data_IF_893190894477
#
_entry.id   IF_893190894477
#
_cell.length_a   1.000
_cell.length_b   1.000
_cell.length_c   1.000
_cell.angle_alpha   90.00
_cell.angle_beta   90.00
_cell.angle_gamma   90.00
#
_symmetry.space_group_name_H-M   'P 1'
#
loop_
_entity.id
_entity.type
_entity.pdbx_description
1 polymer ?
#
# COMPACT_ATOMS: atom_id res chain seq x y z
N UNK A 1 5.97 24.07 12.29
CA UNK A 1 6.89 22.85 12.41
C UNK A 1 7.53 23.08 10.76
N UNK A 2 8.85 22.97 11.45
CA UNK A 2 9.84 22.64 10.11
C UNK A 2 10.26 21.24 9.99
N UNK A 3 10.33 20.68 8.30
CA UNK A 3 10.22 19.69 7.74
C UNK A 3 11.22 19.30 6.94
N UNK A 4 12.90 19.50 7.54
CA UNK A 4 14.16 19.28 6.23
C UNK A 4 13.75 18.10 5.79
N UNK A 5 13.94 18.11 4.95
CA UNK A 5 14.56 16.86 3.33
C UNK A 5 15.70 17.31 2.59
N UNK A 6 16.67 16.52 2.81
CA UNK A 6 17.63 16.02 2.00
C UNK A 6 17.95 14.74 0.84
N UNK A 7 18.41 14.70 -0.38
CA UNK A 7 18.19 13.90 -1.09
C UNK A 7 20.02 13.87 -1.68
N UNK A 8 20.69 12.80 -2.40
CA UNK A 8 21.65 12.67 -3.20
C UNK A 8 21.35 11.35 -3.95
N UNK A 9 21.64 11.77 -5.45
CA UNK A 9 21.62 10.92 -6.57
C UNK A 9 22.83 10.81 -7.50
N UNK A 10 23.89 10.02 -7.72
CA UNK A 10 24.51 9.05 -7.93
C UNK A 10 24.41 8.47 -9.42
N UNK A 11 25.01 8.79 -10.60
CA UNK A 11 25.02 7.91 -11.38
C UNK A 11 26.04 7.13 -11.69
N UNK A 12 25.81 5.89 -11.85
CA UNK A 12 27.07 5.01 -12.06
C UNK A 12 27.32 4.92 -13.15
N UNK A 13 26.39 4.73 -14.78
CA UNK A 13 26.46 5.00 -15.44
C UNK A 13 25.21 5.39 -16.59
N UNK A 14 25.17 5.78 -17.67
CA UNK A 14 23.72 5.80 -17.97
C UNK A 14 22.50 4.94 -18.11
N UNK A 15 22.65 3.70 -17.70
CA UNK A 15 21.31 3.04 -17.18
C UNK A 15 21.20 3.20 -15.62
N UNK A 16 22.28 2.95 -14.38
CA UNK A 16 22.01 2.93 -13.24
C UNK A 16 22.48 4.17 -12.38
N UNK A 17 21.90 4.41 -11.59
CA UNK A 17 21.74 5.33 -10.47
C UNK A 17 21.67 4.79 -9.14
N UNK A 18 22.65 5.01 -8.23
CA UNK A 18 22.25 5.07 -7.06
C UNK A 18 21.67 6.55 -6.23
N UNK A 19 20.97 6.25 -5.06
CA UNK A 19 20.53 7.44 -4.40
C UNK A 19 20.33 7.08 -2.80
N UNK A 20 20.45 8.33 -1.97
CA UNK A 20 19.82 8.46 -0.54
C UNK A 20 18.97 9.58 -0.56
N UNK A 21 18.20 9.53 0.79
CA UNK A 21 17.13 10.28 1.06
C UNK A 21 17.01 10.29 2.59
N UNK A 22 16.86 11.38 3.11
CA UNK A 22 17.06 11.61 4.54
C UNK A 22 15.21 12.70 4.31
N UNK A 23 14.02 12.37 5.69
CA UNK A 23 12.92 13.32 4.75
C UNK A 23 12.34 13.01 6.55
N UNK A 24 12.33 14.62 7.31
CA UNK A 24 11.52 14.65 8.32
C UNK A 24 10.05 14.60 8.15
N UNK A 25 9.22 13.70 9.14
CA UNK A 25 8.13 13.49 9.17
C UNK A 25 7.54 14.32 10.32
N UNK A 26 6.10 15.25 9.92
CA UNK A 26 5.50 15.77 10.68
C UNK A 26 4.00 15.85 10.17
N UNK A 27 2.92 14.93 11.22
CA UNK A 27 1.80 14.48 10.74
C UNK A 27 0.86 14.80 12.38
N UNK A 28 -0.50 15.91 12.01
CA UNK A 28 -1.54 16.16 12.63
C UNK A 28 -2.00 15.01 12.85
N UNK A 29 -2.47 14.74 13.63
CA UNK A 29 -3.58 13.12 14.09
C UNK A 29 -4.85 14.19 15.08
N UNK A 30 -5.94 13.58 14.88
CA UNK A 30 -7.39 14.01 15.53
C UNK A 30 -7.41 12.72 16.30
N UNK A 31 -6.43 11.89 17.14
CA UNK A 31 -6.45 10.91 18.10
C UNK A 31 -6.93 11.60 19.61
N UNK A 32 -7.59 11.18 20.55
CA UNK A 32 -7.32 11.72 22.02
C UNK A 32 -6.74 10.32 23.19
N UNK A 33 -6.81 11.40 23.85
CA UNK A 33 -6.09 10.59 25.07
C UNK A 33 -7.46 9.58 26.42
N UNK A 34 -7.30 9.69 27.41
CA UNK A 34 -8.03 9.25 28.08
C UNK A 34 -8.59 10.54 28.63
N UNK A 35 -8.02 11.71 28.64
CA UNK A 35 -8.40 12.85 29.41
C UNK A 35 -9.52 13.71 28.37
N UNK A 36 -9.60 12.92 27.09
CA UNK A 36 -10.09 13.34 25.67
C UNK A 36 -9.15 15.02 25.11
N UNK A 37 -8.41 14.86 25.74
CA UNK A 37 -6.81 16.11 24.86
C UNK A 37 -6.50 15.38 23.23
N UNK A 38 -6.11 15.85 22.09
CA UNK A 38 -5.68 15.60 21.47
C UNK A 38 -4.00 14.90 21.98
N UNK A 39 -3.62 13.84 21.06
CA UNK A 39 -2.34 13.80 21.15
C UNK A 39 -1.16 14.39 20.49
N UNK A 40 -0.35 14.46 20.63
CA UNK A 40 0.44 15.68 19.95
C UNK A 40 0.72 14.90 18.22
N UNK A 41 1.38 15.52 17.45
CA UNK A 41 1.43 15.27 16.21
C UNK A 41 2.40 14.43 15.81
N UNK A 42 2.43 13.42 15.47
CA UNK A 42 3.43 12.40 14.85
C UNK A 42 4.44 12.51 14.32
N UNK A 43 5.71 12.53 15.36
CA UNK A 43 7.08 13.66 14.17
C UNK A 43 7.78 12.10 14.03
N UNK A 44 8.92 12.50 13.45
CA UNK A 44 10.07 11.36 12.56
C UNK A 44 11.05 11.67 12.01
N UNK A 45 11.77 10.52 11.18
CA UNK A 45 12.90 10.73 10.08
C UNK A 45 12.68 9.46 9.61
N UNK A 46 12.22 9.55 8.26
CA UNK A 46 12.27 8.65 7.38
C UNK A 46 13.95 8.39 6.57
N UNK A 47 15.20 7.72 6.37
CA UNK A 47 16.00 7.06 5.25
C UNK A 47 16.06 6.36 4.79
N UNK A 48 16.10 6.54 3.18
CA UNK A 48 15.85 5.80 2.34
C UNK A 48 17.33 5.37 1.35
N UNK A 49 17.62 4.14 0.82
CA UNK A 49 19.09 4.43 -0.21
C UNK A 49 18.23 3.39 -0.71
N UNK A 50 18.42 3.37 -2.10
CA UNK A 50 18.23 2.58 -3.20
C UNK A 50 18.81 2.85 -4.72
N UNK A 51 18.82 1.86 -5.38
CA UNK A 51 19.06 1.33 -6.26
C UNK A 51 18.22 1.69 -7.76
N UNK A 52 18.25 2.73 -8.63
CA UNK A 52 17.31 2.67 -10.03
C UNK A 52 18.12 2.50 -11.23
N UNK A 53 17.41 1.79 -12.32
CA UNK A 53 17.67 1.33 -13.42
C UNK A 53 16.53 1.42 -14.50
N UNK A 54 17.45 1.96 -15.43
CA UNK A 54 16.44 2.37 -16.69
C UNK A 54 17.25 1.16 -17.90
N UNK A 55 15.99 0.41 -18.73
CA UNK A 55 16.21 -0.17 -19.59
C UNK A 55 15.39 0.18 -20.52
N UNK A 56 16.25 -0.65 -22.03
CA UNK A 56 15.41 -0.75 -23.24
C UNK A 56 14.86 1.34 -23.82
N UNK A 57 16.07 1.57 -23.77
CA UNK A 57 16.13 3.22 -24.00
C UNK A 57 14.82 4.66 -22.80
N UNK A 58 14.91 3.74 -21.43
CA UNK A 58 14.62 4.50 -20.18
C UNK A 58 12.58 4.00 -20.28
N UNK A 59 12.57 3.27 -21.56
CA UNK A 59 10.96 2.77 -21.53
C UNK A 59 10.50 1.51 -20.64
N UNK A 60 11.52 0.98 -19.52
CA UNK A 60 11.35 -0.14 -18.80
C UNK A 60 12.19 0.86 -17.15
N UNK A 61 11.79 1.20 -16.54
CA UNK A 61 12.34 1.37 -15.47
C UNK A 61 12.49 0.31 -14.15
N UNK A 62 13.12 0.22 -13.34
CA UNK A 62 13.71 -0.94 -12.35
C UNK A 62 14.27 0.33 -10.93
N UNK A 63 13.40 -0.21 -9.72
CA UNK A 63 13.75 0.34 -8.11
C UNK A 63 14.01 -0.21 -7.28
N UNK A 64 15.37 -0.91 -6.72
CA UNK A 64 14.92 -1.38 -5.62
C UNK A 64 15.66 -0.53 -4.62
N UNK A 65 15.14 -0.48 -3.16
CA UNK A 65 15.29 0.40 -2.23
C UNK A 65 14.76 -0.49 -0.55
N UNK A 66 15.96 0.00 0.25
CA UNK A 66 15.74 -0.22 1.77
C UNK A 66 14.82 1.49 2.09
N UNK A 67 14.40 1.16 3.41
CA UNK A 67 13.97 1.78 4.19
C UNK A 67 13.94 1.72 5.34
N UNK A 68 14.09 3.05 6.65
CA UNK A 68 14.05 2.87 7.46
C UNK A 68 13.07 3.87 8.41
N UNK A 69 11.78 3.89 9.22
CA UNK A 69 11.06 4.91 9.32
C UNK A 69 11.57 4.85 10.99
N UNK A 70 11.30 6.09 11.48
CA UNK A 70 11.36 6.34 12.90
C UNK A 70 10.03 7.11 13.43
N UNK A 71 9.14 7.05 14.01
CA UNK A 71 8.23 7.86 14.41
C UNK A 71 8.13 7.83 15.87
N UNK A 72 7.83 9.26 16.76
CA UNK A 72 7.44 9.20 17.83
C UNK A 72 6.31 10.03 17.74
N UNK A 73 5.01 9.39 19.04
CA UNK A 73 3.85 10.07 19.07
C UNK A 73 2.55 9.09 18.47
N UNK A 74 3.19 8.00 17.87
CA UNK A 74 2.07 7.18 17.05
C UNK A 74 0.76 6.72 18.11
N UNK A 75 -0.34 6.82 17.68
CA UNK A 75 -1.42 6.53 18.44
C UNK A 75 -1.86 5.19 17.92
N UNK A 76 -2.04 4.89 19.19
CA UNK A 76 -2.24 3.12 19.66
C UNK A 76 -3.64 3.29 20.41
N UNK A 77 -4.61 2.54 19.78
CA UNK A 77 -5.89 2.28 20.42
C UNK A 77 -5.93 1.72 21.73
N UNK A 78 -6.50 2.14 22.39
CA UNK A 78 -6.89 1.28 23.95
C UNK A 78 -8.19 1.32 24.26
N UNK A 79 -8.30 0.07 25.10
CA UNK A 79 -10.16 -0.53 25.73
C UNK A 79 -10.23 0.91 26.73
N UNK A 80 -9.91 2.10 26.75
CA UNK A 80 -10.06 3.23 27.97
C UNK A 80 -11.03 3.63 27.57
N UNK A 81 -12.15 4.15 27.99
CA UNK A 81 -13.59 4.75 27.39
C UNK A 81 -12.89 6.72 27.91
N UNK A 82 -13.39 7.29 26.74
CA UNK A 82 -13.11 8.61 27.50
C UNK A 82 -14.40 9.56 28.30
N UNK A 83 -14.17 9.99 29.35
CA UNK A 83 -15.11 9.98 30.55
C UNK A 83 -16.27 11.23 29.52
N UNK A 84 -17.42 10.71 29.48
CA UNK A 84 -18.14 12.08 28.72
C UNK A 84 -18.25 11.93 27.26
N UNK A 85 -18.04 11.24 26.60
CA UNK A 85 -17.54 11.04 25.31
C UNK A 85 -19.02 10.07 25.01
N UNK A 86 -19.66 9.84 23.59
CA UNK A 86 -20.83 8.78 23.14
C UNK A 86 -19.90 7.42 22.92
N UNK A 87 -19.14 7.07 23.72
CA UNK A 87 -18.54 5.90 23.27
C UNK A 87 -17.28 5.87 22.82
N UNK A 88 -16.66 6.90 22.96
CA UNK A 88 -15.10 6.87 22.31
C UNK A 88 -14.33 6.67 23.11
N UNK A 89 -13.05 5.47 22.17
CA UNK A 89 -12.40 4.93 23.31
C UNK A 89 -11.07 6.04 23.08
N UNK A 90 -10.01 5.90 24.08
CA UNK A 90 -8.87 6.60 24.19
C UNK A 90 -8.01 6.56 23.35
N UNK A 91 -6.73 6.75 23.05
CA UNK A 91 -5.75 6.28 22.28
C UNK A 91 -4.53 6.98 23.34
N UNK A 92 -3.43 5.72 23.13
CA UNK A 92 -2.24 6.44 24.00
C UNK A 92 -0.93 6.89 22.59
N UNK A 93 -0.37 7.72 23.05
CA UNK A 93 1.12 7.96 22.61
C UNK A 93 2.24 6.43 22.53
N UNK A 94 2.78 5.93 21.75
CA UNK A 94 3.81 5.42 21.48
C UNK A 94 4.89 5.79 20.96
N UNK A 95 6.25 5.75 21.67
CA UNK A 95 7.49 7.00 20.93
C UNK A 95 8.16 5.49 20.31
N UNK A 96 9.10 5.90 19.74
CA UNK A 96 10.07 5.16 19.27
C UNK A 96 10.13 3.85 18.27
N UNK A 97 8.59 4.14 17.61
CA UNK A 97 8.13 2.95 16.48
C UNK A 97 9.24 2.99 15.24
N UNK A 98 9.40 1.77 15.23
CA UNK A 98 10.66 1.86 13.47
C UNK A 98 9.88 0.95 12.89
N UNK A 99 9.86 1.44 11.76
CA UNK A 99 9.38 0.40 10.69
C UNK A 99 10.70 0.61 9.25
N UNK A 100 10.91 -0.47 9.10
CA UNK A 100 11.76 -0.89 8.42
C UNK A 100 11.72 -2.24 7.52
N UNK A 101 12.02 -1.69 5.80
CA UNK A 101 11.96 -2.96 5.08
C UNK A 101 12.51 -2.88 3.01
N UNK A 102 12.52 -3.69 2.21
CA UNK A 102 12.84 -3.21 1.12
C UNK A 102 11.50 -3.49 0.43
N UNK A 103 11.40 -2.28 -0.67
CA UNK A 103 10.63 -2.62 -1.82
C UNK A 103 11.16 -2.52 -3.22
N UNK A 104 10.46 -3.03 -4.10
CA UNK A 104 11.24 -3.69 -5.67
C UNK A 104 9.70 -3.40 -6.63
N UNK A 105 10.64 -2.61 -7.42
CA UNK A 105 9.51 -2.14 -8.37
C UNK A 105 9.80 -1.76 -9.53
N UNK A 106 8.94 -2.43 -11.21
CA UNK A 106 9.45 -2.53 -12.02
C UNK A 106 8.00 -1.45 -12.79
N UNK A 107 8.16 -0.70 -13.65
CA UNK A 107 6.93 -0.25 -14.13
C UNK A 107 7.50 0.14 -15.84
N UNK A 108 6.93 0.29 -16.35
CA UNK A 108 7.32 0.79 -18.00
C UNK A 108 6.79 -0.70 -19.11
N UNK A 109 7.31 -0.01 -19.95
CA UNK A 109 7.03 -1.16 -21.55
C UNK A 109 8.06 -1.92 -21.66
N UNK A 110 7.83 -3.66 -21.91
CA UNK A 110 8.57 -4.57 -21.81
C UNK A 110 8.57 -4.68 -23.60
N UNK A 111 7.75 -4.56 -24.21
CA UNK A 111 7.48 -3.73 -25.84
C UNK A 111 7.00 -2.94 -25.93
N UNK A 112 6.61 -2.72 -27.03
CA UNK A 112 5.54 -1.70 -28.11
C UNK A 112 4.30 -1.93 -27.37
N UNK A 113 3.86 -3.21 -27.61
CA UNK A 113 2.90 -3.82 -26.67
C UNK A 113 1.91 -3.84 -25.82
N UNK A 114 3.76 -4.36 -25.23
CA UNK A 114 3.06 -5.15 -23.61
C UNK A 114 3.53 -3.91 -22.82
N UNK A 115 3.01 -3.48 -21.89
CA UNK A 115 3.41 -2.78 -20.69
C UNK A 115 3.01 -3.37 -19.10
N UNK A 116 3.99 -3.34 -18.41
CA UNK A 116 3.88 -3.47 -16.93
C UNK A 116 4.14 -2.60 -15.74
N UNK A 117 3.21 -2.77 -14.54
CA UNK A 117 3.67 -2.33 -13.34
C UNK A 117 3.54 -3.54 -12.42
N UNK A 118 5.02 -3.78 -12.21
CA UNK A 118 5.05 -4.51 -10.56
C UNK A 118 5.53 -3.87 -9.55
N UNK A 119 4.83 -4.38 -8.08
CA UNK A 119 5.46 -3.65 -7.12
C UNK A 119 5.55 -4.72 -5.97
N UNK A 120 6.62 -4.73 -4.89
CA UNK A 120 6.69 -6.14 -3.90
C UNK A 120 7.28 -5.23 -2.79
N UNK A 121 6.83 -5.01 -1.72
CA UNK A 121 7.47 -4.27 -0.29
C UNK A 121 6.91 -5.48 0.43
N UNK A 122 8.21 -5.63 1.68
CA UNK A 122 7.90 -6.20 2.75
C UNK A 122 9.17 -5.49 3.99
N UNK A 123 8.22 -5.61 4.88
CA UNK A 123 9.04 -4.53 5.93
C UNK A 123 8.54 -4.70 7.58
N UNK A 124 9.05 -4.88 8.41
CA UNK A 124 8.53 -4.95 9.64
C UNK A 124 8.25 -3.63 9.99
N UNK A 125 7.42 -3.76 11.13
CA UNK A 125 7.19 -2.59 12.52
C UNK A 125 6.69 -2.43 13.13
N UNK A 126 8.15 -2.01 14.61
CA UNK A 126 8.23 -2.51 16.00
C UNK A 126 8.05 -0.83 16.93
N UNK A 127 7.58 -1.46 17.90
CA UNK A 127 7.65 -0.08 19.06
C UNK A 127 9.05 -0.47 19.82
N UNK A 128 9.34 -0.29 20.98
CA UNK A 128 10.87 0.43 21.63
C UNK A 128 10.50 -0.99 22.10
N UNK A 129 9.97 -1.70 22.30
CA UNK A 129 9.82 -3.17 23.58
C UNK A 129 9.85 -4.26 22.12
N UNK A 130 9.87 -4.26 21.13
CA UNK A 130 10.14 -5.46 20.09
C UNK A 130 8.55 -5.41 20.00
N UNK A 131 7.47 -4.76 19.93
CA UNK A 131 6.08 -5.76 19.91
C UNK A 131 5.95 -4.82 18.12
N UNK A 132 4.86 -5.70 17.91
CA UNK A 132 4.30 -5.41 16.70
C UNK A 132 3.09 -4.43 16.45
N UNK A 133 3.62 -3.24 15.89
CA UNK A 133 3.19 -1.63 15.61
C UNK A 133 2.04 -2.13 14.61
N UNK A 134 0.51 -1.72 14.68
CA UNK A 134 -0.05 -1.86 13.60
C UNK A 134 -0.04 -3.36 13.04
N UNK A 135 -0.21 -4.33 13.41
CA UNK A 135 -0.49 -5.97 13.14
C UNK A 135 -1.58 -6.43 12.37
N UNK A 136 -2.15 -5.38 12.17
CA UNK A 136 -3.59 -5.28 11.12
C UNK A 136 -3.47 -5.08 9.59
N UNK A 137 -1.94 -4.36 9.77
CA UNK A 137 -1.50 -4.24 8.14
C UNK A 137 -0.90 -4.83 7.90
N UNK A 138 -0.99 -5.50 5.92
CA UNK A 138 0.10 -6.17 5.96
C UNK A 138 1.43 -5.82 5.65
N UNK A 139 2.30 -6.86 5.81
CA UNK A 139 4.02 -6.70 6.40
C UNK A 139 4.43 -7.17 4.75
N UNK A 140 3.82 -7.93 3.88
CA UNK A 140 4.42 -8.29 2.89
C UNK A 140 3.15 -8.48 1.80
N UNK A 141 3.30 -7.33 0.39
CA UNK A 141 2.52 -7.08 -0.43
C UNK A 141 3.20 -7.12 -1.95
N UNK A 142 2.48 -7.72 -2.68
CA UNK A 142 3.18 -7.76 -4.25
C UNK A 142 1.52 -7.31 -4.88
N UNK A 143 2.08 -6.07 -5.63
CA UNK A 143 0.74 -6.33 -6.94
C UNK A 143 1.49 -6.01 -8.31
N UNK A 144 0.84 -6.62 -9.27
CA UNK A 144 1.30 -7.12 -10.39
C UNK A 144 -0.57 -6.33 -11.38
N UNK A 145 0.16 -5.29 -12.33
CA UNK A 145 -0.77 -5.09 -13.68
C UNK A 145 0.02 -4.74 -14.54
N UNK A 146 -0.57 -5.83 -15.41
CA UNK A 146 0.03 -5.60 -17.09
C UNK A 146 -1.21 -5.27 -18.08
N UNK A 147 -0.81 -4.83 -19.22
CA UNK A 147 -1.71 -5.07 -20.66
C UNK A 147 -0.55 -5.21 -21.64
N UNK A 148 -1.70 -5.84 -22.45
CA UNK A 148 -1.15 -6.36 -23.60
C UNK A 148 -2.26 -5.51 -24.96
N UNK A 149 -1.68 -4.94 -25.84
CA UNK A 149 -1.96 -4.81 -27.44
C UNK A 149 -1.85 -5.75 -28.09
N UNK A 150 -3.04 -6.59 -28.81
CA UNK A 150 -3.04 -7.20 -29.16
C UNK A 150 -2.21 -7.03 -30.88
N UNK A 151 -1.38 -7.08 -31.21
CA UNK A 151 -0.42 -6.93 -32.98
C UNK A 151 -1.63 -7.42 -33.92
N UNK A 152 -1.77 -8.51 -34.25
CA UNK A 152 -3.13 -8.82 -35.02
C UNK A 152 -4.29 -8.27 -34.82
N UNK A 153 -4.85 -7.58 -33.81
CA UNK A 153 -6.23 -6.81 -33.54
C UNK A 153 -5.72 -5.41 -32.87
N UNK A 154 -4.86 -4.38 -33.13
CA UNK A 154 -4.52 -3.51 -32.68
C UNK A 154 -5.45 -2.99 -31.75
N UNK A 155 -6.97 -2.69 -32.37
CA UNK A 155 -8.14 -2.03 -31.24
C UNK A 155 -8.59 -3.00 -30.04
N UNK A 156 -7.57 -4.50 -29.78
CA UNK A 156 -7.92 -4.93 -28.91
C UNK A 156 -6.44 -4.89 -27.95
N UNK A 157 -6.90 -4.17 -27.07
CA UNK A 157 -6.23 -4.74 -25.10
C UNK A 157 -6.62 -5.38 -24.46
N UNK A 158 -5.75 -6.35 -23.94
CA UNK A 158 -6.22 -7.10 -22.63
C UNK A 158 -5.17 -7.10 -21.35
N UNK A 159 -5.60 -7.45 -20.28
CA UNK A 159 -4.96 -6.48 -19.16
C UNK A 159 -5.29 -7.68 -17.75
N UNK A 160 -4.32 -7.55 -16.69
CA UNK A 160 -5.20 -8.01 -15.44
C UNK A 160 -4.11 -7.73 -14.47
N UNK A 161 -4.57 -7.85 -13.51
CA UNK A 161 -3.97 -7.49 -12.41
C UNK A 161 -3.84 -8.70 -11.23
N UNK A 162 -2.54 -8.62 -10.27
CA UNK A 162 -3.00 -9.40 -9.22
C UNK A 162 -2.22 -8.48 -7.69
N UNK A 163 -3.21 -8.65 -6.63
CA UNK A 163 -2.98 -8.13 -5.25
C UNK A 163 -2.91 -9.58 -4.57
N UNK A 164 -1.74 -9.58 -4.17
CA UNK A 164 -1.68 -10.44 -2.97
C UNK A 164 -1.23 -9.87 -1.64
N UNK A 165 -1.55 -10.26 -0.42
CA UNK A 165 -1.01 -9.86 0.76
C UNK A 165 -0.64 -11.01 1.57
N UNK A 166 0.15 -10.92 2.65
CA UNK A 166 0.35 -11.77 3.71
C UNK A 166 -0.91 -11.27 4.65
N UNK A 167 -0.90 -12.67 5.98
CA UNK A 167 -1.69 -12.16 6.71
C UNK A 167 -1.50 -10.92 7.81
N UNK A 168 -3.03 -10.74 8.44
CA UNK A 168 -2.76 -9.49 9.17
C UNK A 168 -3.80 -10.34 10.49
N UNK A 169 -3.72 -9.43 11.40
CA UNK A 169 -4.10 -9.61 12.80
C UNK A 169 -4.35 -8.58 13.77
N UNK A 170 -5.44 -8.88 14.36
CA UNK A 170 -5.32 -7.51 15.56
C UNK A 170 -6.50 -8.60 17.13
N UNK A 171 -5.40 -8.26 18.08
CA UNK A 171 -5.68 -8.10 19.12
C UNK A 171 -6.52 -7.24 19.88
N UNK A 172 -7.16 -7.97 20.99
CA UNK A 172 -8.61 -7.11 21.74
C UNK A 172 -8.41 -7.24 22.64
N UNK A 173 -7.99 -6.75 23.88
CA UNK A 173 -8.16 -6.96 25.26
C UNK A 173 -9.36 -6.90 25.39
N UNK A 174 -10.23 -7.70 26.24
CA UNK A 174 -11.58 -7.11 26.75
C UNK A 174 -10.73 -7.63 28.06
N UNK A 175 -12.62 -7.28 29.21
CA UNK A 175 -12.51 -7.57 30.56
C UNK A 175 -12.46 -9.34 30.41
N UNK A 176 -12.84 -10.03 29.79
CA UNK A 176 -13.14 -11.77 29.49
C UNK A 176 -11.70 -12.30 28.95
N UNK A 177 -11.28 -11.47 28.40
CA UNK A 177 -9.75 -12.45 27.95
C UNK A 177 -9.28 -11.80 26.43
N UNK A 178 -8.11 -11.88 26.15
CA UNK A 178 -7.51 -11.04 24.60
C UNK A 178 -8.41 -12.12 23.45
N UNK A 179 -9.09 -11.64 22.86
CA UNK A 179 -9.61 -12.55 21.17
C UNK A 179 -8.91 -11.54 20.29
N UNK A 180 -8.23 -12.83 19.24
CA UNK A 180 -7.72 -12.38 18.08
C UNK A 180 -8.65 -12.53 16.95
N UNK A 181 -8.34 -11.25 16.06
CA UNK A 181 -9.11 -11.61 14.44
C UNK A 181 -7.87 -11.36 13.60
N UNK A 182 -8.29 -12.79 12.48
CA UNK A 182 -7.30 -12.76 11.52
C UNK A 182 -7.72 -13.19 10.25
N UNK A 183 -7.52 -12.13 9.46
CA UNK A 183 -7.39 -12.06 7.72
C UNK A 183 -6.04 -13.32 7.67
N UNK A 184 -6.29 -14.30 6.84
CA UNK A 184 -5.20 -14.87 6.60
C UNK A 184 -5.09 -14.24 5.39
N UNK A 185 -3.51 -15.05 4.26
CA UNK A 185 -2.85 -14.23 3.00
C UNK A 185 -4.13 -14.55 1.86
N UNK A 186 -4.23 -13.52 1.04
CA UNK A 186 -4.68 -14.28 -0.39
C UNK A 186 -4.65 -13.04 -1.06
N UNK A 187 -4.74 -13.70 -2.43
CA UNK A 187 -4.43 -13.12 -3.60
C UNK A 187 -5.96 -12.69 -4.17
N UNK A 188 -6.53 -11.24 -4.95
CA UNK A 188 -7.28 -11.12 -5.54
C UNK A 188 -6.64 -11.15 -7.28
N UNK A 189 -7.22 -11.44 -8.02
CA UNK A 189 -7.04 -11.55 -9.55
C UNK A 189 -8.38 -10.64 -10.61
N UNK A 190 -7.60 -9.38 -11.33
CA UNK A 190 -8.64 -9.01 -12.09
C UNK A 190 -7.84 -9.04 -13.76
N UNK A 191 -8.97 -9.35 -14.34
CA UNK A 191 -8.68 -9.03 -15.63
C UNK A 191 -9.84 -8.02 -16.15
N UNK A 192 -9.17 -7.63 -17.57
CA UNK A 192 -9.75 -6.57 -18.48
C UNK A 192 -9.90 -6.82 -19.73
N UNK A 193 -10.33 -6.23 -20.86
CA UNK A 193 -10.10 -6.31 -22.34
C UNK A 193 -11.22 -4.95 -22.46
N UNK A 194 -10.12 -4.23 -23.39
CA UNK A 194 -10.95 -2.99 -24.23
C UNK A 194 -10.35 -3.62 -25.71
N UNK A 195 -11.86 -2.62 -26.00
CA UNK A 195 -11.90 -3.01 -27.90
C UNK A 195 -12.18 -1.25 -28.17
N UNK A 196 -11.24 -0.81 -28.90
CA UNK A 196 -11.45 0.52 -29.55
C UNK A 196 -12.56 0.17 -30.56
N UNK A 197 -13.40 0.42 -30.86
CA UNK A 197 -14.37 0.03 -31.76
C UNK A 197 -14.62 1.86 -32.91
N UNK A 198 -14.10 2.71 -33.01
CA UNK A 198 -13.71 4.27 -33.24
C UNK A 198 -12.62 4.85 -32.67
N UNK A 199 -12.26 5.80 -33.59
CA UNK A 199 -11.40 6.79 -32.94
C UNK A 199 -11.51 7.15 -31.50
N UNK A 200 -13.17 7.34 -31.23
CA UNK A 200 -13.54 8.23 -30.59
C UNK A 200 -14.58 6.72 -29.46
N UNK A 201 -14.37 6.21 -29.79
CA UNK A 201 -15.57 5.04 -29.26
C UNK A 201 -15.02 3.87 -28.78
N UNK A 202 -14.49 3.66 -27.31
CA UNK A 202 -14.51 2.48 -26.75
C UNK A 202 -15.34 1.65 -26.32
N UNK A 203 -15.37 0.63 -25.87
CA UNK A 203 -16.08 -1.14 -25.07
C UNK A 203 -14.91 -1.73 -24.21
N UNK A 204 -15.26 -1.47 -22.70
CA UNK A 204 -14.03 -2.16 -21.60
C UNK A 204 -14.88 -2.70 -20.76
N UNK A 205 -14.60 -4.14 -20.67
CA UNK A 205 -15.24 -4.97 -19.96
C UNK A 205 -14.09 -5.38 -18.73
N UNK A 206 -14.71 -5.67 -17.65
CA UNK A 206 -13.54 -5.87 -16.50
C UNK A 206 -14.62 -7.04 -15.29
N UNK A 207 -13.52 -7.67 -14.90
CA UNK A 207 -14.09 -9.13 -14.23
C UNK A 207 -12.92 -8.47 -12.98
N UNK A 208 -13.51 -8.24 -11.63
CA UNK A 208 -12.71 -8.44 -10.54
C UNK A 208 -13.25 -9.69 -9.79
N UNK A 209 -12.05 -9.83 -9.18
CA UNK A 209 -11.99 -10.97 -8.10
C UNK A 209 -12.42 -11.99 -8.63
N UNK A 210 -12.07 -12.15 -9.45
CA UNK A 210 -11.94 -13.26 -11.08
C UNK A 210 -12.39 -14.54 -10.09
N UNK A 211 -11.93 -14.83 -8.88
CA UNK A 211 -11.91 -16.45 -8.38
C UNK A 211 -13.14 -16.41 -7.33
N UNK A 212 -13.91 -14.94 -6.78
CA UNK A 212 -14.46 -14.94 -5.80
C UNK A 212 -14.08 -15.26 -4.51
N UNK A 213 -12.33 -14.86 -4.57
CA UNK A 213 -12.08 -14.91 -3.33
C UNK A 213 -13.08 -14.49 -1.86
N UNK A 214 -13.43 -14.84 -0.74
CA UNK A 214 -14.11 -14.51 0.16
C UNK A 214 -12.79 -13.63 1.11
N UNK A 215 -12.49 -12.66 1.23
CA UNK A 215 -11.76 -11.70 2.59
C UNK A 215 -12.19 -10.47 3.30
N UNK A 216 -11.60 -10.30 4.20
CA UNK A 216 -11.67 -9.11 5.05
C UNK A 216 -10.98 -8.07 4.53
N UNK A 217 -11.62 -6.66 4.31
CA UNK A 217 -10.61 -5.10 4.65
C UNK A 217 -10.63 -4.31 5.36
N UNK A 218 -11.06 -4.86 6.36
CA UNK A 218 -10.84 -4.84 7.68
C UNK A 218 -11.25 -5.73 8.94
N UNK A 219 -10.57 -5.51 9.92
CA UNK A 219 -9.89 -6.31 11.48
C UNK A 219 -10.43 -5.27 12.37
N UNK A 220 -10.47 -4.30 12.04
CA UNK A 220 -10.10 -3.18 13.60
C UNK A 220 -11.31 -2.68 13.63
N UNK A 221 -11.95 -3.27 14.68
CA UNK A 221 -12.89 -2.08 15.25
C UNK A 221 -13.92 -3.06 14.88
N UNK A 222 -14.42 -3.83 13.31
CA UNK A 222 -15.76 -3.89 12.60
C UNK A 222 -14.75 -5.23 11.78
N UNK A 223 -15.60 -6.00 11.27
CA UNK A 223 -15.10 -7.11 10.62
C UNK A 223 -15.58 -6.59 8.91
N UNK A 224 -15.10 -6.16 7.57
CA UNK A 224 -15.74 -5.70 6.79
C UNK A 224 -15.47 -6.37 5.36
N UNK A 225 -16.37 -6.80 5.13
CA UNK A 225 -16.18 -7.91 4.03
C UNK A 225 -15.52 -7.00 2.67
N UNK A 226 -14.55 -7.55 1.62
CA UNK A 226 -14.22 -7.02 0.48
C UNK A 226 -15.47 -7.72 -0.58
N UNK A 227 -15.38 -6.87 -1.57
CA UNK A 227 -16.22 -7.18 -2.91
C UNK A 227 -16.16 -8.63 -3.43
N UNK A 228 -16.97 -8.93 -3.21
CA UNK A 228 -17.18 -10.51 -4.33
C UNK A 228 -17.19 -10.18 -5.87
N UNK A 229 -16.94 -11.39 -6.26
CA UNK A 229 -16.17 -11.26 -7.94
C UNK A 229 -17.80 -10.48 -8.66
N UNK A 230 -17.56 -9.57 -9.30
CA UNK A 230 -18.30 -8.77 -9.95
C UNK A 230 -17.39 -8.27 -11.76
N UNK A 231 -18.70 -8.22 -12.19
CA UNK A 231 -18.30 -7.85 -13.38
C UNK A 231 -18.97 -6.12 -14.10
N UNK A 232 -18.04 -5.51 -14.66
CA UNK A 232 -18.65 -4.46 -15.37
C UNK A 232 -18.12 -4.35 -16.78
N UNK A 233 -19.28 -3.35 -17.48
CA UNK A 233 -19.10 -2.96 -18.69
C UNK A 233 -18.97 -1.93 -19.14
N UNK A 234 -18.12 -1.11 -19.41
CA UNK A 234 -17.93 0.83 -19.84
C UNK A 234 -17.69 0.91 -21.49
N UNK A 235 -18.56 1.87 -21.52
CA UNK A 235 -18.61 2.28 -22.93
C UNK A 235 -17.81 3.92 -23.03
N UNK A 236 -17.38 3.96 -23.37
CA UNK A 236 -16.59 5.68 -23.46
C UNK A 236 -16.86 6.15 -24.93
N UNK A 237 -16.91 7.59 -24.97
CA UNK A 237 -17.46 8.16 -25.60
C UNK A 237 -16.47 9.30 -25.85
N UNK A 238 -15.27 10.12 -26.93
CA UNK A 238 -14.62 11.25 -26.93
C UNK A 238 -15.56 12.25 -27.99
N UNK A 239 -15.62 13.44 -27.47
CA UNK A 239 -16.48 14.45 -28.48
C UNK A 239 -14.88 15.08 -29.27
#
# INVERSE_FOLDING_TARGET
>A
HTTPYAGLIYDINDNWSAYASYTSIFQPQNKRDKAGQYLAPITGNNYEAGLKSDWMNSRLTTTLSVFRIEQNNVAQATTIPIPGSNGEFAWKSTDGTVSKGVEFEVNGAITDNWQMTFGATRYVAEDNEGNAVNPNLPRTSVKLFTRYRLPAIPELTVGGGVNWQNRVYKDTTTPYGTFRAEQGSYALVDLFTRYQVTKNFSVQGNINNLFDKTYDTNIDGSIVYGAPRNVSLTANYQF
#
